data_IF_156202772241
#
_entry.id   IF_156202772241
#
_cell.length_a   1.000
_cell.length_b   1.000
_cell.length_c   1.000
_cell.angle_alpha   90.00
_cell.angle_beta   90.00
_cell.angle_gamma   90.00
#
_symmetry.space_group_name_H-M   'P 1'
#
loop_
_entity.id
_entity.type
_entity.pdbx_description
1 polymer ?
#
# COMPACT_ATOMS: atom_id res chain seq x y z
N UNK A 1 1.14 -21.52 -23.58
CA UNK A 1 1.87 -22.51 -23.55
C UNK A 1 0.86 -23.99 -23.82
N UNK A 2 1.17 -24.81 -25.01
CA UNK A 2 -0.07 -25.75 -24.69
C UNK A 2 0.40 -27.10 -23.56
N UNK A 3 -0.76 -27.42 -22.97
CA UNK A 3 0.23 -28.10 -22.07
C UNK A 3 -1.02 -29.35 -22.23
N UNK A 4 0.05 -30.06 -22.97
CA UNK A 4 -0.36 -31.24 -23.38
C UNK A 4 -0.76 -32.80 -22.54
N UNK A 5 -2.13 -32.00 -21.42
CA UNK A 5 -2.94 -32.39 -20.09
C UNK A 5 -4.45 -32.57 -21.10
N UNK A 6 -4.47 -33.61 -20.87
CA UNK A 6 -5.78 -34.60 -20.80
C UNK A 6 -6.84 -33.84 -20.49
N UNK A 7 -8.27 -33.49 -20.67
CA UNK A 7 -9.18 -32.52 -20.12
C UNK A 7 -9.98 -33.65 -19.92
N UNK A 8 -10.67 -33.65 -18.74
CA UNK A 8 -11.36 -34.15 -17.79
C UNK A 8 -13.34 -32.97 -18.83
N UNK A 9 -13.99 -34.67 -18.77
CA UNK A 9 -15.72 -33.74 -19.28
C UNK A 9 -16.01 -33.30 -20.02
N UNK A 10 -15.34 -33.62 -21.12
CA UNK A 10 -15.72 -32.83 -22.57
C UNK A 10 -16.27 -33.73 -23.17
N UNK A 11 -17.50 -33.54 -23.72
CA UNK A 11 -18.59 -34.97 -24.35
C UNK A 11 -18.51 -34.54 -26.40
N UNK A 12 -18.39 -35.85 -26.45
CA UNK A 12 -18.90 -36.18 -27.44
C UNK A 12 -19.77 -36.79 -27.90
N UNK A 13 -20.00 -36.69 -29.42
CA UNK A 13 -21.18 -37.30 -29.92
C UNK A 13 -20.37 -38.23 -31.29
N UNK A 14 -20.27 -39.45 -31.25
CA UNK A 14 -20.13 -39.88 -32.21
C UNK A 14 -21.09 -40.84 -33.16
N UNK A 15 -21.09 -40.37 -34.39
CA UNK A 15 -21.65 -41.04 -35.38
C UNK A 15 -20.87 -41.68 -36.77
N UNK A 16 -21.49 -42.62 -37.30
CA UNK A 16 -21.47 -43.66 -38.48
C UNK A 16 -21.20 -42.86 -39.84
N UNK A 17 -20.36 -43.33 -40.62
CA UNK A 17 -20.83 -42.61 -42.34
C UNK A 17 -22.01 -42.04 -42.85
N UNK A 18 -23.24 -42.49 -42.30
CA UNK A 18 -24.55 -42.45 -42.33
C UNK A 18 -25.44 -41.91 -41.74
N UNK A 19 -24.47 -41.41 -40.74
CA UNK A 19 -24.98 -40.29 -39.50
C UNK A 19 -25.83 -41.13 -38.69
N UNK A 20 -25.63 -42.48 -38.52
CA UNK A 20 -26.23 -43.16 -36.92
C UNK A 20 -25.52 -42.94 -36.45
N UNK A 21 -26.67 -42.79 -35.09
CA UNK A 21 -25.74 -42.42 -33.53
C UNK A 21 -24.99 -44.09 -33.46
N UNK A 22 -23.89 -43.67 -32.91
CA UNK A 22 -23.41 -44.88 -32.53
C UNK A 22 -23.54 -44.87 -30.88
N UNK A 23 -22.67 -43.52 -29.83
CA UNK A 23 -23.15 -42.73 -28.87
C UNK A 23 -22.75 -41.41 -28.33
N UNK A 24 -22.71 -41.25 -26.95
CA UNK A 24 -22.59 -40.21 -26.47
C UNK A 24 -21.07 -40.38 -25.79
N UNK A 25 -20.56 -39.64 -25.15
CA UNK A 25 -19.39 -40.07 -25.03
C UNK A 25 -18.63 -38.88 -24.08
N UNK A 26 -17.90 -39.16 -22.51
CA UNK A 26 -17.31 -38.07 -22.11
C UNK A 26 -15.81 -38.14 -21.81
N UNK A 27 -14.57 -37.63 -22.05
CA UNK A 27 -13.59 -37.65 -21.51
C UNK A 27 -13.49 -38.12 -20.12
N UNK A 28 -12.81 -38.98 -19.42
CA UNK A 28 -12.30 -39.19 -18.48
C UNK A 28 -11.11 -38.18 -17.67
N UNK A 29 -10.80 -38.89 -16.00
CA UNK A 29 -9.64 -38.17 -15.83
C UNK A 29 -8.47 -37.86 -16.24
N UNK A 30 -7.98 -38.52 -17.48
CA UNK A 30 -6.96 -38.41 -18.28
C UNK A 30 -7.38 -38.01 -19.24
N UNK A 31 -8.64 -37.65 -19.88
CA UNK A 31 -8.81 -36.87 -20.66
C UNK A 31 -9.08 -37.83 -22.44
N UNK A 32 -9.20 -39.20 -21.94
CA UNK A 32 -9.36 -40.39 -22.90
C UNK A 32 -10.94 -40.58 -22.94
N UNK A 33 -11.15 -40.86 -24.56
CA UNK A 33 -12.63 -41.42 -24.60
C UNK A 33 -12.12 -43.00 -25.53
N UNK A 34 -12.42 -44.26 -24.99
CA UNK A 34 -11.98 -45.49 -25.58
C UNK A 34 -13.28 -46.07 -25.75
N UNK A 35 -13.22 -46.55 -27.28
CA UNK A 35 -14.22 -47.30 -28.19
C UNK A 35 -13.46 -48.26 -28.20
N UNK A 36 -14.35 -49.65 -28.02
CA UNK A 36 -14.08 -50.94 -28.52
C UNK A 36 -14.87 -51.48 -28.82
N UNK A 37 -14.67 -52.33 -29.95
CA UNK A 37 -15.82 -53.53 -30.49
C UNK A 37 -16.56 -53.03 -31.83
N UNK A 38 -16.76 -51.76 -31.97
CA UNK A 38 -17.12 -50.77 -32.55
C UNK A 38 -17.16 -51.46 -34.17
N UNK A 39 -16.18 -51.98 -34.96
CA UNK A 39 -16.69 -52.66 -36.10
C UNK A 39 -17.68 -54.23 -35.62
N UNK A 40 -18.89 -53.94 -36.42
CA UNK A 40 -20.11 -55.46 -36.19
C UNK A 40 -19.66 -55.50 -37.91
N UNK A 41 -20.44 -56.84 -38.01
CA UNK A 41 -21.11 -57.05 -38.68
C UNK A 41 -20.31 -57.84 -40.29
N UNK A 42 -19.01 -58.22 -39.55
CA UNK A 42 -17.93 -58.63 -40.70
C UNK A 42 -17.02 -57.51 -41.58
N UNK A 43 -17.17 -55.91 -41.25
CA UNK A 43 -16.79 -54.92 -41.69
C UNK A 43 -15.28 -55.47 -41.50
N UNK A 44 -14.37 -54.80 -42.31
CA UNK A 44 -13.17 -54.63 -42.17
C UNK A 44 -12.84 -53.18 -41.67
N UNK A 45 -13.17 -52.10 -41.79
CA UNK A 45 -13.29 -50.67 -41.76
C UNK A 45 -14.75 -50.14 -41.17
N UNK A 46 -14.68 -48.93 -40.65
CA UNK A 46 -15.79 -48.29 -40.14
C UNK A 46 -15.08 -46.74 -40.67
N UNK A 47 -16.27 -45.81 -40.67
CA UNK A 47 -15.46 -44.14 -40.81
C UNK A 47 -16.61 -43.29 -39.71
N UNK A 48 -15.89 -42.78 -39.08
CA UNK A 48 -16.81 -42.55 -37.82
C UNK A 48 -16.45 -40.41 -38.21
N UNK A 49 -17.74 -39.95 -37.84
CA UNK A 49 -17.62 -38.72 -37.28
C UNK A 49 -17.89 -38.36 -36.08
N UNK A 50 -17.17 -37.66 -35.74
CA UNK A 50 -16.47 -37.15 -33.70
C UNK A 50 -16.82 -36.17 -33.95
N UNK A 51 -17.64 -35.21 -32.82
CA UNK A 51 -18.29 -33.91 -32.90
C UNK A 51 -18.47 -33.55 -31.44
N UNK A 52 -17.96 -32.64 -31.16
CA UNK A 52 -17.88 -32.15 -29.20
C UNK A 52 -18.73 -31.47 -29.71
N UNK A 53 -19.91 -31.57 -28.31
CA UNK A 53 -21.25 -31.33 -28.24
C UNK A 53 -21.66 -30.70 -26.92
N UNK A 54 -20.47 -31.11 -26.34
CA UNK A 54 -20.51 -30.13 -24.90
C UNK A 54 -18.88 -29.69 -24.26
N UNK A 55 -18.42 -28.37 -24.26
CA UNK A 55 -16.84 -28.36 -23.95
C UNK A 55 -16.92 -29.02 -22.26
N UNK A 56 -15.65 -29.23 -21.97
CA UNK A 56 -15.06 -29.18 -20.62
C UNK A 56 -15.01 -27.79 -19.49
N UNK A 57 -15.40 -27.83 -18.61
CA UNK A 57 -15.44 -26.82 -17.64
C UNK A 57 -14.09 -26.29 -17.87
N UNK A 58 -14.39 -24.63 -18.29
CA UNK A 58 -12.92 -23.64 -18.31
C UNK A 58 -12.38 -23.60 -20.18
N UNK A 59 -13.49 -24.26 -20.90
CA UNK A 59 -12.99 -24.41 -22.14
C UNK A 59 -14.17 -23.99 -23.35
N UNK A 60 -13.86 -23.59 -24.69
CA UNK A 60 -14.40 -23.16 -25.55
C UNK A 60 -15.46 -24.13 -26.62
N UNK A 61 -16.26 -24.39 -26.66
CA UNK A 61 -17.12 -25.71 -27.16
C UNK A 61 -16.68 -24.98 -29.09
N UNK A 62 -15.39 -26.60 -29.57
CA UNK A 62 -15.34 -26.36 -31.08
C UNK A 62 -15.67 -27.92 -31.64
N UNK A 63 -17.67 -27.50 -31.91
CA UNK A 63 -18.48 -28.14 -32.84
C UNK A 63 -17.58 -28.53 -33.64
N UNK A 64 -16.62 -28.39 -34.37
CA UNK A 64 -16.03 -29.13 -35.64
C UNK A 64 -16.17 -30.70 -35.73
N UNK A 65 -17.04 -31.19 -36.86
CA UNK A 65 -16.89 -32.82 -36.95
C UNK A 65 -15.82 -33.09 -37.52
N UNK A 66 -15.21 -33.80 -36.92
CA UNK A 66 -14.05 -34.42 -37.47
C UNK A 66 -14.05 -36.15 -37.90
N UNK A 67 -13.29 -36.34 -38.57
CA UNK A 67 -13.77 -37.60 -39.56
C UNK A 67 -12.33 -38.72 -39.14
N UNK A 68 -12.54 -40.24 -38.19
CA UNK A 68 -11.93 -41.21 -38.01
C UNK A 68 -12.21 -42.07 -38.90
N UNK A 69 -10.89 -42.68 -39.30
CA UNK A 69 -11.07 -44.26 -40.11
C UNK A 69 -10.51 -45.10 -39.32
N UNK A 70 -11.72 -46.33 -38.87
CA UNK A 70 -11.02 -47.46 -37.68
C UNK A 70 -11.28 -49.02 -38.61
N UNK A 71 -9.81 -49.27 -38.46
CA UNK A 71 -9.47 -50.97 -39.07
C UNK A 71 -9.61 -51.67 -38.09
N UNK A 72 -10.01 -53.16 -38.98
CA UNK A 72 -9.66 -54.29 -37.71
C UNK A 72 -8.75 -54.54 -37.11
N UNK A 73 -8.35 -55.02 -36.31
CA UNK A 73 -7.24 -55.35 -35.47
C UNK A 73 -5.91 -54.28 -34.96
N UNK A 74 -6.05 -52.92 -36.03
CA UNK A 74 -5.56 -51.17 -35.49
C UNK A 74 -6.61 -50.45 -34.38
N UNK A 75 -5.53 -49.68 -33.87
CA UNK A 75 -5.97 -49.02 -32.95
C UNK A 75 -5.84 -47.45 -33.60
N UNK A 76 -6.90 -46.72 -33.51
CA UNK A 76 -6.57 -45.37 -34.47
C UNK A 76 -7.02 -44.37 -33.11
N UNK A 77 -5.91 -43.43 -33.33
CA UNK A 77 -6.31 -42.35 -31.93
C UNK A 77 -6.78 -41.17 -33.07
N UNK A 78 -7.64 -39.71 -32.52
CA UNK A 78 -7.94 -38.68 -32.39
C UNK A 78 -8.03 -37.70 -31.51
N UNK A 79 -6.75 -37.05 -31.92
CA UNK A 79 -6.37 -35.26 -30.96
C UNK A 79 -7.37 -34.63 -30.82
N UNK A 80 -8.39 -34.29 -30.23
CA UNK A 80 -8.89 -33.15 -30.18
C UNK A 80 -8.34 -32.01 -28.93
N UNK A 81 -7.83 -30.72 -29.74
CA UNK A 81 -7.52 -29.87 -28.61
C UNK A 81 -8.31 -29.16 -28.61
N UNK A 82 -8.87 -28.06 -27.41
CA UNK A 82 -9.65 -27.43 -26.44
C UNK A 82 -8.81 -25.67 -26.46
N UNK A 83 -9.02 -24.84 -26.81
CA UNK A 83 -9.27 -23.77 -26.50
C UNK A 83 -9.79 -23.28 -25.01
N UNK A 84 -8.99 -22.53 -24.27
CA UNK A 84 -9.10 -22.45 -22.92
C UNK A 84 -9.98 -21.08 -22.78
N UNK A 85 -11.46 -21.84 -22.17
CA UNK A 85 -12.39 -19.96 -22.36
C UNK A 85 -11.93 -18.31 -21.31
N UNK A 86 -11.48 -17.74 -21.96
CA UNK A 86 -10.92 -16.30 -21.46
C UNK A 86 -12.07 -15.45 -20.75
N UNK A 87 -11.91 -14.51 -19.88
CA UNK A 87 -11.92 -13.32 -19.46
C UNK A 87 -11.24 -12.05 -19.09
N UNK A 88 -11.57 -11.24 -19.02
CA UNK A 88 -11.20 -9.77 -18.29
C UNK A 88 -11.34 -8.98 -16.91
N UNK A 89 -10.67 -8.63 -16.02
CA UNK A 89 -10.84 -7.95 -14.79
C UNK A 89 -10.45 -6.46 -14.76
N UNK A 90 -11.25 -5.84 -14.86
CA UNK A 90 -11.38 -4.24 -14.88
C UNK A 90 -11.54 -3.70 -13.72
N UNK A 91 -10.77 -2.72 -13.21
CA UNK A 91 -10.85 -2.09 -12.21
C UNK A 91 -11.32 -0.76 -12.18
N UNK A 92 -12.24 0.39 -11.62
CA UNK A 92 -12.30 1.51 -11.77
C UNK A 92 -12.01 1.79 -10.45
N UNK A 93 -10.53 3.03 -10.65
CA UNK A 93 -9.97 3.47 -8.97
C UNK A 93 -10.93 5.17 -8.86
N UNK A 94 -11.31 4.82 -7.98
CA UNK A 94 -12.22 6.69 -7.69
C UNK A 94 -11.22 6.93 -5.98
N UNK A 95 -11.78 8.54 -6.11
CA UNK A 95 -11.42 9.21 -4.49
C UNK A 95 -12.97 8.87 -4.07
N UNK A 96 -12.56 8.05 -2.48
CA UNK A 96 -13.65 8.05 -1.69
C UNK A 96 -14.57 9.67 -1.47
N UNK A 97 -13.32 10.49 -0.76
CA UNK A 97 -13.79 11.90 -0.95
C UNK A 97 -12.63 12.82 -1.76
N UNK A 98 -12.90 14.46 -1.28
CA UNK A 98 -12.35 15.67 -1.64
C UNK A 98 -10.80 15.25 -0.97
N UNK A 99 -9.80 15.37 -2.07
CA UNK A 99 -8.18 15.53 -1.56
C UNK A 99 -8.24 16.76 -1.47
N UNK A 100 -7.79 17.01 -0.02
CA UNK A 100 -7.16 18.74 0.07
C UNK A 100 -6.01 18.91 -0.62
N UNK A 101 -4.99 17.92 -0.94
CA UNK A 101 -3.73 17.79 -1.68
C UNK A 101 -3.52 18.28 -2.79
N UNK A 102 -4.52 17.52 -3.50
CA UNK A 102 -4.80 17.14 -5.30
C UNK A 102 -5.77 18.52 -5.84
N UNK A 103 -6.55 18.68 -4.95
CA UNK A 103 -7.86 19.28 -5.12
C UNK A 103 -8.68 18.27 -6.05
N UNK A 104 -8.78 17.02 -5.84
CA UNK A 104 -9.35 16.49 -6.44
C UNK A 104 -10.86 16.01 -5.98
N UNK A 105 -11.71 15.82 -6.48
CA UNK A 105 -13.27 16.24 -6.11
C UNK A 105 -13.88 14.77 -5.47
N UNK A 106 -14.50 13.87 -4.40
CA UNK A 106 -15.01 12.73 -4.36
C UNK A 106 -15.46 12.20 -5.65
N UNK A 107 -15.49 11.14 -5.89
CA UNK A 107 -15.61 10.12 -7.45
C UNK A 107 -14.70 10.74 -8.70
N UNK A 108 -13.95 11.41 -8.28
CA UNK A 108 -12.70 11.55 -8.82
C UNK A 108 -11.90 10.43 -9.58
N UNK A 109 -11.78 9.98 -10.71
CA UNK A 109 -11.19 8.63 -11.30
C UNK A 109 -9.43 9.22 -10.76
N UNK A 110 -8.97 8.11 -10.93
CA UNK A 110 -7.29 7.56 -9.66
C UNK A 110 -6.58 7.16 -10.89
N UNK A 111 -5.55 7.59 -11.63
CA UNK A 111 -4.34 7.18 -11.88
C UNK A 111 -2.95 6.86 -10.95
N UNK A 112 -2.78 5.98 -11.67
CA UNK A 112 -0.92 5.20 -10.78
C UNK A 112 -1.62 4.10 -9.38
N UNK A 113 -2.80 4.18 -9.57
CA UNK A 113 -3.26 2.80 -8.54
C UNK A 113 -2.45 1.23 -9.33
N UNK A 114 -1.90 0.76 -8.43
CA UNK A 114 -1.72 -0.69 -9.16
C UNK A 114 -2.39 -1.91 -8.15
N UNK A 115 -2.76 -3.16 -9.07
CA UNK A 115 -3.55 -4.25 -8.70
C UNK A 115 -2.50 -5.27 -9.07
N UNK A 116 -2.80 -6.03 -7.85
CA UNK A 116 -2.20 -7.55 -8.02
C UNK A 116 -3.52 -8.37 -8.26
N UNK A 117 -3.67 -9.58 -9.04
CA UNK A 117 -4.81 -9.92 -9.39
C UNK A 117 -3.95 -11.73 -9.14
N UNK A 118 -4.98 -12.10 -7.89
CA UNK A 118 -4.25 -13.89 -7.26
C UNK A 118 -5.41 -14.32 -7.75
N UNK A 119 -4.89 -15.82 -8.19
CA UNK A 119 -5.95 -17.08 -8.41
C UNK A 119 -6.17 -17.40 -7.58
N UNK A 120 -7.21 -17.48 -7.06
CA UNK A 120 -8.12 -17.63 -5.30
C UNK A 120 -7.92 -18.95 -5.00
N UNK A 121 -7.28 -20.17 -6.20
CA UNK A 121 -7.76 -21.98 -6.27
C UNK A 121 -5.64 -21.81 -5.51
N UNK A 122 -4.79 -21.24 -6.16
CA UNK A 122 -3.60 -21.33 -6.46
C UNK A 122 -2.52 -20.35 -5.38
N UNK A 123 -3.79 -19.30 -4.95
CA UNK A 123 -2.63 -18.35 -4.20
C UNK A 123 -2.14 -17.71 -5.23
N UNK A 124 -1.28 -17.83 -6.16
CA UNK A 124 -0.27 -17.22 -6.90
C UNK A 124 -1.16 -15.50 -8.00
N UNK A 125 0.06 -14.55 -7.90
CA UNK A 125 -0.18 -13.69 -8.85
C UNK A 125 -0.30 -14.25 -10.19
N UNK A 126 -1.09 -13.88 -10.99
CA UNK A 126 -1.17 -13.77 -12.38
C UNK A 126 -1.04 -12.92 -13.26
N UNK A 127 -1.14 -11.71 -12.63
CA UNK A 127 -1.30 -10.45 -13.24
C UNK A 127 -1.27 -9.20 -12.50
N UNK A 128 -0.74 -8.37 -13.00
CA UNK A 128 -0.17 -6.84 -12.23
C UNK A 128 -0.61 -5.77 -13.12
N UNK A 129 -1.54 -5.14 -12.64
CA UNK A 129 -2.45 -3.69 -13.42
C UNK A 129 -2.53 -2.67 -12.67
N UNK A 130 -1.86 -1.43 -13.37
CA UNK A 130 -2.31 0.05 -13.43
C UNK A 130 -3.19 0.55 -13.79
N UNK A 131 -3.71 1.49 -13.10
CA UNK A 131 -4.89 2.71 -13.75
C UNK A 131 -4.02 3.43 -14.45
N UNK A 132 -4.81 3.78 -15.61
CA UNK A 132 -4.60 4.83 -16.33
C UNK A 132 -4.92 5.91 -16.19
N UNK A 133 -4.97 7.60 -16.91
CA UNK A 133 -5.15 9.02 -16.76
C UNK A 133 -7.04 8.81 -16.69
N UNK A 134 -7.82 7.59 -17.20
CA UNK A 134 -8.89 7.73 -17.16
C UNK A 134 -9.75 6.50 -15.67
N UNK A 135 -8.44 6.49 -14.59
CA UNK A 135 -8.79 5.33 -13.31
C UNK A 135 -9.39 4.32 -13.69
N UNK A 136 -8.66 3.75 -15.21
CA UNK A 136 -9.00 2.44 -15.34
C UNK A 136 -7.92 1.40 -16.00
N UNK A 137 -7.90 0.40 -15.08
CA UNK A 137 -6.76 -0.87 -15.27
C UNK A 137 -7.36 -2.06 -15.66
N UNK A 138 -6.77 -2.81 -16.79
CA UNK A 138 -7.49 -4.03 -17.81
C UNK A 138 -6.72 -5.33 -17.42
N UNK A 139 -6.70 -6.48 -16.95
CA UNK A 139 -6.11 -7.45 -16.96
C UNK A 139 -5.83 -7.61 -18.22
N UNK A 140 -4.55 -8.72 -18.53
CA UNK A 140 -4.72 -9.48 -19.57
C UNK A 140 -6.22 -10.59 -19.21
N UNK A 141 -6.14 -10.92 -20.58
CA UNK A 141 -7.24 -12.56 -20.61
C UNK A 141 -6.84 -13.25 -19.85
N UNK A 142 -7.40 -13.99 -18.41
CA UNK A 142 -7.23 -15.22 -17.92
C UNK A 142 -8.44 -16.14 -18.30
N UNK A 143 -7.86 -16.82 -17.60
CA UNK A 143 -8.80 -18.57 -17.40
C UNK A 143 -10.52 -17.75 -17.15
N UNK A 144 -10.98 -18.71 -17.39
CA UNK A 144 -12.44 -18.87 -16.06
C UNK A 144 -12.07 -19.34 -14.72
N UNK A 145 -12.32 -18.67 -13.86
CA UNK A 145 -12.23 -18.83 -12.61
C UNK A 145 -12.60 -17.85 -11.83
N UNK A 146 -12.42 -17.90 -10.30
CA UNK A 146 -11.85 -17.46 -8.84
C UNK A 146 -10.92 -16.11 -8.92
N UNK A 147 -10.84 -15.34 -8.66
CA UNK A 147 -9.54 -14.35 -8.57
C UNK A 147 -9.73 -13.27 -7.19
N UNK A 148 -8.76 -12.88 -6.91
CA UNK A 148 -8.93 -12.21 -5.73
C UNK A 148 -8.13 -10.79 -6.26
N UNK A 149 -8.85 -9.88 -6.15
CA UNK A 149 -7.85 -8.32 -6.60
C UNK A 149 -7.37 -7.34 -5.59
N UNK A 150 -6.38 -7.32 -5.24
CA UNK A 150 -5.90 -6.26 -4.13
C UNK A 150 -4.78 -5.47 -4.64
N UNK A 151 -5.08 -4.21 -4.16
CA UNK A 151 -4.30 -3.21 -4.46
C UNK A 151 -3.05 -3.32 -3.83
N UNK A 152 -1.85 -2.68 -4.41
CA UNK A 152 -0.55 -3.03 -4.07
C UNK A 152 0.05 -1.96 -4.01
N UNK A 153 -0.01 -0.83 -4.62
CA UNK A 153 -0.09 0.15 -3.97
C UNK A 153 -1.47 1.25 -4.44
N UNK A 154 -1.31 2.40 -3.81
CA UNK A 154 -1.95 3.43 -3.76
C UNK A 154 -1.65 4.45 -4.70
N UNK A 155 -2.74 5.54 -5.39
CA UNK A 155 -2.17 6.44 -6.24
C UNK A 155 -1.32 7.75 -5.49
N UNK A 156 -0.99 8.61 -5.73
CA UNK A 156 -0.20 9.77 -5.17
C UNK A 156 -1.24 10.37 -4.46
N UNK A 157 -0.94 10.72 -2.85
CA UNK A 157 -1.58 11.43 -2.03
C UNK A 157 -2.98 10.48 -1.92
N UNK A 158 -2.76 9.76 -1.72
CA UNK A 158 -3.73 8.68 -1.46
C UNK A 158 -3.45 7.33 -0.22
N UNK A 159 -4.54 6.70 0.57
CA UNK A 159 -3.93 5.69 1.68
C UNK A 159 -4.01 4.32 0.67
N UNK A 160 -3.34 3.42 0.73
CA UNK A 160 -3.97 2.57 0.24
C UNK A 160 -4.86 1.40 0.81
N UNK A 161 -5.67 1.51 0.04
CA UNK A 161 -6.52 0.18 0.11
C UNK A 161 -6.03 -1.10 0.63
N UNK A 162 -6.18 -2.34 1.55
CA UNK A 162 -5.57 -3.36 2.04
C UNK A 162 -7.03 -4.26 1.16
N UNK A 163 -8.06 -3.90 1.00
CA UNK A 163 -9.22 -4.57 1.07
C UNK A 163 -9.19 -5.34 -0.29
N UNK A 164 -9.58 -6.63 0.03
CA UNK A 164 -9.59 -7.51 -1.32
C UNK A 164 -10.57 -7.30 -1.99
N UNK A 165 -11.35 -7.69 -3.27
CA UNK A 165 -12.05 -7.29 -3.98
C UNK A 165 -12.15 -9.26 -4.94
N UNK A 166 -13.40 -10.37 -4.33
CA UNK A 166 -13.48 -11.45 -5.11
C UNK A 166 -13.94 -11.01 -6.34
N UNK A 167 -13.74 -11.52 -7.42
CA UNK A 167 -14.23 -11.76 -8.97
C UNK A 167 -14.25 -13.49 -9.19
N UNK A 168 -15.16 -13.14 -10.30
CA UNK A 168 -15.80 -14.54 -10.53
C UNK A 168 -15.71 -14.05 -11.95
N UNK A 169 -14.81 -14.40 -12.97
CA UNK A 169 -14.99 -14.96 -14.42
C UNK A 169 -15.91 -16.28 -14.56
N UNK A 170 -16.70 -16.08 -15.74
CA UNK A 170 -17.75 -17.32 -15.93
C UNK A 170 -18.22 -18.48 -17.07
N UNK A 171 -17.90 -16.90 -18.20
CA UNK A 171 -18.34 -17.45 -19.00
C UNK A 171 -17.35 -16.58 -19.91
N UNK A 172 -16.66 -17.50 -21.51
CA UNK A 172 -15.70 -16.64 -22.60
C UNK A 172 -16.48 -15.32 -22.69
N UNK A 173 -15.45 -14.39 -22.91
CA UNK A 173 -15.45 -13.03 -22.94
C UNK A 173 -16.12 -11.92 -21.86
N UNK A 174 -16.18 -12.74 -20.63
CA UNK A 174 -16.72 -12.00 -19.42
C UNK A 174 -15.77 -10.83 -19.44
N UNK A 175 -16.09 -9.58 -19.19
CA UNK A 175 -15.25 -8.52 -19.05
C UNK A 175 -15.88 -7.88 -17.24
N UNK A 176 -15.77 -8.21 -16.25
CA UNK A 176 -16.23 -7.89 -15.04
C UNK A 176 -15.14 -6.88 -14.62
N UNK A 177 -16.03 -5.73 -14.62
CA UNK A 177 -16.06 -4.25 -13.71
C UNK A 177 -16.16 -4.48 -11.97
N UNK A 178 -14.84 -3.62 -11.30
CA UNK A 178 -15.31 -3.66 -10.02
C UNK A 178 -14.60 -2.08 -9.85
N UNK A 179 -14.95 -1.12 -8.63
CA UNK A 179 -14.82 0.01 -8.51
C UNK A 179 -14.48 -0.06 -6.93
N UNK A 180 -13.20 0.23 -6.57
CA UNK A 180 -12.41 0.39 -5.70
C UNK A 180 -11.94 2.01 -5.30
N UNK A 181 -12.27 2.25 -3.88
CA UNK A 181 -11.91 3.40 -3.78
C UNK A 181 -10.80 3.60 -2.53
N UNK A 182 -10.43 5.08 -2.80
CA UNK A 182 -8.78 5.13 -1.88
C UNK A 182 -9.31 6.49 -1.33
N UNK A 183 -8.75 6.94 0.63
CA UNK A 183 -9.21 7.27 0.83
C UNK A 183 -7.96 8.55 0.92
N UNK A 184 -8.27 9.78 0.42
CA UNK A 184 -7.14 11.23 0.33
C UNK A 184 -6.20 11.14 1.85
N UNK A 185 -5.12 11.18 1.41
CA UNK A 185 -4.12 11.33 2.24
C UNK A 185 -4.38 12.74 3.15
N UNK A 186 -4.41 12.56 3.97
CA UNK A 186 -4.27 14.11 5.22
C UNK A 186 -2.74 14.27 5.96
N UNK A 187 -2.83 15.26 5.71
CA UNK A 187 -1.22 16.10 6.19
C UNK A 187 -1.62 16.50 7.29
N UNK A 188 -0.88 16.58 8.39
CA UNK A 188 -1.43 17.20 9.42
C UNK A 188 -0.42 17.28 10.54
N UNK A 189 0.26 18.50 11.30
CA UNK A 189 0.81 18.33 12.30
C UNK A 189 0.44 19.09 13.71
N UNK A 190 0.80 18.96 14.51
CA UNK A 190 0.54 20.20 16.20
C UNK A 190 1.56 19.79 16.84
N UNK A 191 1.71 21.30 17.55
CA UNK A 191 2.70 21.35 18.92
C UNK A 191 2.09 22.42 19.53
N UNK A 192 1.80 22.64 20.94
CA UNK A 192 1.43 23.07 21.94
C UNK A 192 2.86 23.17 22.75
N UNK A 193 2.92 24.96 23.20
CA UNK A 193 4.02 25.41 23.98
C UNK A 193 3.08 26.01 24.94
N UNK A 194 4.03 25.84 26.05
CA UNK A 194 3.24 26.90 27.17
C UNK A 194 4.23 27.20 28.57
N UNK A 195 4.30 28.22 29.42
CA UNK A 195 5.58 28.76 30.14
C UNK A 195 4.98 29.04 31.47
N UNK A 196 5.72 30.02 31.89
CA UNK A 196 5.64 31.05 32.91
C UNK A 196 5.00 31.78 32.70
N UNK A 197 4.03 33.03 33.04
CA UNK A 197 3.48 33.84 33.07
C UNK A 197 4.28 35.15 33.20
N UNK A 198 4.86 35.00 34.78
CA UNK A 198 6.06 36.14 34.88
C UNK A 198 7.08 35.35 35.77
N UNK A 199 7.93 36.10 35.49
CA UNK A 199 9.62 35.37 36.03
C UNK A 199 10.19 36.77 36.36
N UNK A 200 10.94 37.08 37.26
CA UNK A 200 12.21 37.83 37.68
C UNK A 200 13.60 38.08 37.27
N UNK A 201 14.08 38.97 37.01
CA UNK A 201 15.23 38.91 36.52
C UNK A 201 16.35 38.11 37.99
N UNK A 202 16.90 37.17 37.19
CA UNK A 202 18.00 36.48 37.91
C UNK A 202 17.63 34.98 38.32
N UNK A 203 16.11 34.77 37.64
CA UNK A 203 15.13 33.23 37.97
C UNK A 203 15.44 32.44 37.16
N UNK A 204 15.08 31.54 37.34
CA UNK A 204 14.80 30.37 36.41
C UNK A 204 13.15 30.17 35.78
N UNK A 205 13.31 29.86 34.93
CA UNK A 205 11.80 29.40 34.13
C UNK A 205 11.70 28.34 33.24
N UNK A 206 10.71 27.86 33.38
CA UNK A 206 10.30 26.47 31.76
C UNK A 206 9.07 27.00 31.26
N UNK A 207 9.48 26.30 29.95
CA UNK A 207 8.97 25.78 28.78
C UNK A 207 8.25 24.57 28.73
N UNK A 208 6.90 24.10 28.79
CA UNK A 208 6.21 22.86 28.21
C UNK A 208 6.25 22.59 27.06
N UNK A 209 6.55 21.79 26.09
CA UNK A 209 6.31 21.62 25.44
C UNK A 209 5.27 20.41 24.82
N UNK A 210 4.05 20.08 24.39
CA UNK A 210 3.16 19.65 24.67
C UNK A 210 2.50 18.87 23.06
N UNK A 211 1.37 18.32 23.04
CA UNK A 211 0.82 17.81 21.98
C UNK A 211 1.22 17.67 20.56
N UNK A 212 2.99 17.50 20.49
CA UNK A 212 3.64 17.42 19.40
C UNK A 212 2.83 15.90 18.72
N UNK A 213 2.45 16.00 17.44
CA UNK A 213 2.37 14.92 16.94
C UNK A 213 2.06 15.12 15.50
N UNK A 214 1.87 13.44 15.06
CA UNK A 214 1.26 13.50 13.56
C UNK A 214 0.05 13.26 13.54
N UNK A 215 -0.76 14.17 13.33
CA UNK A 215 -2.40 14.46 13.10
C UNK A 215 -2.91 14.08 12.28
N UNK A 216 -2.25 13.28 11.29
CA UNK A 216 -2.47 12.70 9.45
C UNK A 216 -2.69 11.21 9.92
N UNK A 217 -3.25 10.83 8.48
CA UNK A 217 -3.86 9.82 8.23
C UNK A 217 -2.46 8.51 7.77
N UNK A 218 -1.59 9.35 7.38
CA UNK A 218 -0.92 8.73 7.01
C UNK A 218 0.59 9.10 7.49
N UNK A 219 2.04 7.76 7.33
CA UNK A 219 2.86 7.84 8.45
C UNK A 219 3.96 9.20 7.36
N UNK A 220 4.31 10.08 8.10
CA UNK A 220 5.34 11.11 7.97
C UNK A 220 6.77 11.01 7.97
N UNK A 221 7.32 11.46 6.94
CA UNK A 221 8.51 11.46 7.04
C UNK A 221 9.66 12.68 7.08
N UNK A 222 10.82 13.10 8.05
CA UNK A 222 11.36 14.01 8.04
C UNK A 222 10.81 14.63 9.34
N UNK A 223 9.86 14.18 9.92
CA UNK A 223 8.99 14.14 11.51
C UNK A 223 10.13 15.32 12.45
N UNK A 224 9.97 16.67 12.65
CA UNK A 224 10.65 16.70 13.81
C UNK A 224 10.10 17.60 14.36
N UNK A 225 10.71 18.37 15.86
CA UNK A 225 10.12 19.58 16.33
C UNK A 225 11.25 20.11 16.93
N UNK A 226 11.27 21.76 17.17
CA UNK A 226 12.36 22.51 17.28
C UNK A 226 12.07 23.55 18.08
N UNK A 227 12.69 23.86 19.02
CA UNK A 227 12.71 25.34 19.97
C UNK A 227 13.64 26.23 19.70
N UNK A 228 13.24 27.15 19.42
CA UNK A 228 13.91 28.27 19.14
C UNK A 228 14.15 29.62 20.55
N UNK A 229 15.25 29.06 20.78
CA UNK A 229 15.62 29.90 22.39
C UNK A 229 15.27 31.33 22.16
N UNK A 230 14.67 31.97 22.56
CA UNK A 230 14.92 33.71 22.59
C UNK A 230 15.90 34.54 23.78
N UNK A 231 16.80 34.14 23.09
CA UNK A 231 18.34 34.31 23.50
C UNK A 231 18.61 35.73 23.60
N UNK A 232 17.82 36.74 23.53
CA UNK A 232 17.93 38.08 24.21
C UNK A 232 17.20 38.32 25.19
N UNK A 233 16.63 37.19 26.04
CA UNK A 233 16.02 36.94 27.10
C UNK A 233 16.16 36.22 28.13
N UNK A 234 16.36 34.90 27.55
CA UNK A 234 17.05 33.87 28.37
C UNK A 234 18.45 33.07 28.29
N UNK A 235 19.10 32.13 28.37
CA UNK A 235 19.82 31.12 28.31
C UNK A 235 19.35 30.00 29.02
N UNK A 236 19.67 28.41 28.11
CA UNK A 236 18.98 27.25 28.18
C UNK A 236 20.09 26.73 29.18
N UNK A 237 19.83 26.07 30.31
CA UNK A 237 20.12 25.45 31.26
C UNK A 237 19.93 23.45 31.26
N UNK A 238 18.53 23.06 30.93
CA UNK A 238 18.51 21.13 30.86
C UNK A 238 17.31 21.32 30.14
N UNK A 239 16.97 20.42 28.93
CA UNK A 239 15.93 19.87 28.36
C UNK A 239 16.05 18.44 28.80
N UNK A 240 14.47 18.19 29.23
CA UNK A 240 13.53 17.27 29.46
C UNK A 240 12.74 16.21 28.18
N UNK A 241 13.34 15.55 27.38
CA UNK A 241 12.57 14.53 26.49
C UNK A 241 11.50 14.42 27.12
N UNK A 242 10.15 14.61 26.33
CA UNK A 242 8.78 13.82 26.54
C UNK A 242 8.78 12.58 25.70
N UNK A 243 7.93 11.66 26.16
CA UNK A 243 7.19 10.12 25.81
C UNK A 243 6.70 10.02 24.28
N UNK A 244 6.04 9.31 24.02
CA UNK A 244 5.27 9.30 22.80
C UNK A 244 5.13 7.43 22.76
N UNK A 245 3.48 7.78 21.87
CA UNK A 245 2.90 6.21 21.64
C UNK A 245 3.57 5.18 20.96
N UNK A 246 4.49 5.68 20.22
CA UNK A 246 4.89 4.40 19.51
C UNK A 246 6.46 4.43 19.71
N UNK A 247 7.50 3.39 19.00
CA UNK A 247 8.74 3.59 19.35
C UNK A 247 9.54 3.48 18.10
N UNK A 248 9.65 5.16 18.06
CA UNK A 248 10.75 5.38 16.95
C UNK A 248 12.23 6.31 17.35
N UNK A 249 12.75 5.76 16.99
CA UNK A 249 14.34 6.30 17.14
C UNK A 249 14.86 7.48 16.66
N UNK A 250 15.45 8.39 17.64
CA UNK A 250 15.36 9.67 17.24
C UNK A 250 16.75 10.36 17.87
N UNK A 251 16.96 11.83 17.38
CA UNK A 251 18.57 12.64 17.54
C UNK A 251 17.52 13.73 18.26
N UNK A 252 18.47 14.44 19.31
CA UNK A 252 18.51 15.61 19.49
C UNK A 252 19.58 16.15 18.50
N UNK A 253 19.39 17.47 18.38
CA UNK A 253 20.70 18.41 17.54
C UNK A 253 20.51 19.76 18.20
N UNK A 254 21.57 20.37 18.70
CA UNK A 254 21.50 21.74 18.91
C UNK A 254 22.26 23.12 17.89
N UNK A 255 22.07 24.25 17.72
CA UNK A 255 22.61 24.99 17.05
C UNK A 255 22.89 26.47 18.28
N UNK A 256 24.17 26.87 17.96
CA UNK A 256 24.57 28.05 18.96
C UNK A 256 24.47 29.55 17.93
N UNK A 257 24.74 30.67 18.98
CA UNK A 257 25.04 31.86 17.64
C UNK A 257 26.28 32.04 17.15
N UNK A 258 27.68 31.12 17.69
CA UNK A 258 28.56 31.04 16.41
C UNK A 258 28.56 29.96 15.63
N UNK A 259 28.04 28.86 16.04
CA UNK A 259 28.30 27.55 14.94
C UNK A 259 26.69 27.09 14.39
N UNK A 260 26.84 26.52 13.64
CA UNK A 260 25.61 25.29 13.09
C UNK A 260 25.08 24.71 14.05
N UNK A 261 23.80 23.67 13.64
CA UNK A 261 23.39 21.98 14.05
C UNK A 261 25.05 21.41 14.35
N UNK A 262 24.93 20.91 15.64
CA UNK A 262 25.51 19.90 16.24
C UNK A 262 24.63 18.87 17.31
N UNK A 263 25.21 17.58 16.96
CA UNK A 263 24.46 16.19 17.81
C UNK A 263 24.75 16.13 19.29
N UNK A 264 23.65 16.76 19.87
CA UNK A 264 23.58 17.05 21.46
C UNK A 264 23.80 15.06 22.12
N UNK A 265 22.46 14.51 21.42
CA UNK A 265 22.75 12.92 21.30
C UNK A 265 21.78 12.32 20.71
N UNK A 266 21.86 10.92 20.32
CA UNK A 266 21.50 9.96 19.16
C UNK A 266 20.91 8.74 19.80
N UNK A 267 20.34 8.19 18.89
CA UNK A 267 19.95 6.38 18.46
C UNK A 267 18.83 6.70 20.36
N UNK A 268 18.23 7.77 20.47
CA UNK A 268 17.50 7.79 21.67
C UNK A 268 15.96 7.33 21.23
N UNK A 269 15.54 6.37 22.44
CA UNK A 269 14.13 5.83 21.90
C UNK A 269 12.80 7.20 21.99
N UNK A 270 11.83 7.01 21.35
CA UNK A 270 10.66 7.89 21.80
C UNK A 270 9.69 7.57 22.87
N UNK A 271 9.84 6.27 23.43
CA UNK A 271 9.22 5.79 24.89
C UNK A 271 9.66 6.58 25.79
N UNK A 272 11.25 6.46 25.90
CA UNK A 272 11.63 7.10 27.14
C UNK A 272 11.78 8.42 27.49
N UNK A 273 12.40 8.53 28.87
CA UNK A 273 12.80 9.82 29.16
C UNK A 273 14.04 10.26 29.21
N UNK A 274 14.65 11.18 28.93
CA UNK A 274 15.93 11.34 29.01
C UNK A 274 15.71 12.97 29.59
N UNK A 275 17.45 13.00 30.22
CA UNK A 275 17.59 14.87 30.59
C UNK A 275 18.79 15.10 30.49
N UNK A 276 18.77 16.22 29.46
CA UNK A 276 20.32 16.87 29.17
C UNK A 276 20.98 18.16 29.65
N UNK A 277 21.91 18.27 30.26
CA UNK A 277 22.55 19.70 30.52
C UNK A 277 22.91 20.32 28.93
N UNK A 278 22.56 21.55 28.90
CA UNK A 278 22.67 21.93 27.50
C UNK A 278 23.29 23.39 27.70
N UNK A 279 23.55 24.13 28.90
CA UNK A 279 24.46 25.28 29.30
C UNK A 279 25.82 25.22 28.77
N UNK A 280 26.01 26.74 28.14
CA UNK A 280 27.69 26.72 27.44
C UNK A 280 28.66 26.13 28.42
N UNK A 281 28.50 26.04 30.08
CA UNK A 281 29.23 25.15 30.27
C UNK A 281 29.69 23.08 30.27
N UNK A 282 28.22 22.77 30.60
CA UNK A 282 28.43 21.29 30.01
C UNK A 282 28.70 20.97 28.93
N UNK A 283 28.30 22.22 27.87
CA UNK A 283 28.83 21.34 26.59
C UNK A 283 30.12 21.98 26.07
N UNK A 284 31.11 22.70 27.25
CA UNK A 284 32.07 23.14 26.62
C UNK A 284 32.07 24.25 25.39
N UNK A 285 31.06 25.05 25.53
CA UNK A 285 30.98 26.39 24.81
C UNK A 285 31.87 27.63 24.70
N UNK A 286 32.78 28.04 23.34
CA UNK A 286 33.29 29.30 23.60
C UNK A 286 33.03 30.27 24.72
N UNK A 287 33.70 30.96 25.08
CA UNK A 287 33.54 32.66 25.08
C UNK A 287 32.54 33.03 24.53
N UNK A 288 31.19 33.55 25.78
CA UNK A 288 30.05 34.44 24.45
C UNK A 288 29.19 33.28 23.32
N UNK A 289 29.53 32.41 23.47
CA UNK A 289 28.89 30.98 22.31
C UNK A 289 27.75 30.55 23.91
N UNK A 290 26.42 30.21 23.15
CA UNK A 290 24.93 29.97 23.56
C UNK A 290 24.38 29.30 22.67
N UNK A 291 23.65 28.25 23.54
CA UNK A 291 22.29 27.38 22.52
C UNK A 291 21.12 28.59 22.13
N UNK A 292 21.42 28.66 20.76
CA UNK A 292 19.98 29.26 20.01
C UNK A 292 18.72 28.28 19.53
N UNK A 293 18.96 27.53 19.88
CA UNK A 293 18.17 26.22 19.04
C UNK A 293 18.11 25.10 19.66
N UNK A 294 17.41 23.73 19.67
CA UNK A 294 16.94 22.93 19.82
C UNK A 294 16.29 22.09 18.95
N UNK A 295 16.38 20.97 17.98
CA UNK A 295 15.97 20.39 17.46
C UNK A 295 16.13 18.59 17.62
N UNK A 296 14.89 18.15 17.95
CA UNK A 296 14.80 16.69 17.80
C UNK A 296 14.02 16.30 16.49
N UNK A 297 14.74 15.22 15.87
CA UNK A 297 14.42 14.57 14.61
C UNK A 297 14.48 13.30 14.82
N UNK A 298 13.00 12.85 14.21
CA UNK A 298 12.14 11.31 14.43
C UNK A 298 12.21 10.60 13.12
N UNK A 299 12.87 11.54 11.71
CA UNK A 299 12.94 10.70 10.67
C UNK A 299 11.44 10.35 10.03
N UNK A 300 10.86 8.87 10.21
CA UNK A 300 9.58 8.56 9.98
C UNK A 300 9.03 8.27 11.04
N UNK A 301 7.82 8.88 10.91
CA UNK A 301 6.61 8.42 12.37
C UNK A 301 5.60 7.85 11.58
N UNK A 302 4.81 6.91 12.25
CA UNK A 302 3.22 6.19 11.46
C UNK A 302 2.38 7.30 12.15
N UNK A 303 1.68 7.42 11.37
CA UNK A 303 0.25 7.93 11.19
C UNK A 303 -0.42 7.87 13.04
N UNK A 304 -1.01 9.01 13.67
CA UNK A 304 -0.90 9.21 15.28
C UNK A 304 -0.12 8.46 15.72
N UNK A 305 1.17 8.92 15.18
CA UNK A 305 1.99 9.43 16.34
C UNK A 305 1.86 10.67 17.29
N UNK A 306 2.09 10.58 18.40
CA UNK A 306 1.85 11.60 19.53
C UNK A 306 2.35 11.56 20.98
N UNK A 307 3.26 12.59 21.29
CA UNK A 307 3.53 12.76 22.57
C UNK A 307 2.46 12.50 24.06
N UNK A 308 2.50 11.92 24.64
CA UNK A 308 2.46 10.87 25.71
C UNK A 308 2.84 11.92 27.24
N UNK A 309 3.90 12.46 27.34
CA UNK A 309 4.50 12.90 28.34
C UNK A 309 5.20 14.06 27.89
N UNK A 310 5.01 15.54 28.51
CA UNK A 310 5.55 16.14 27.97
C UNK A 310 7.03 16.22 28.63
N UNK A 311 7.59 17.71 27.25
CA UNK A 311 9.36 17.73 27.35
C UNK A 311 9.06 19.13 27.89
N UNK A 312 10.18 19.05 28.30
CA UNK A 312 10.63 20.74 29.35
C UNK A 312 11.80 21.25 28.73
N UNK A 313 11.83 22.49 28.82
CA UNK A 313 12.88 23.58 28.31
C UNK A 313 13.37 24.41 29.45
N UNK A 314 14.25 24.09 30.86
CA UNK A 314 14.57 24.44 31.57
C UNK A 314 15.64 26.16 31.35
N UNK A 315 14.90 27.13 31.32
CA UNK A 315 16.14 28.58 31.05
C UNK A 315 16.13 29.51 32.29
N UNK A 316 17.63 29.86 32.15
CA UNK A 316 17.74 31.24 33.32
C UNK A 316 17.50 32.21 32.66
N UNK A 317 16.87 33.55 33.38
CA UNK A 317 16.97 34.73 32.73
C UNK A 317 17.96 35.38 33.63
N UNK A 318 18.83 36.34 32.93
CA UNK A 318 20.13 37.13 33.40
C UNK A 318 19.57 38.38 33.81
N UNK A 319 20.10 38.33 35.08
CA UNK A 319 19.78 39.13 36.28
C UNK A 319 19.89 40.76 36.02
N UNK A 320 20.40 41.32 34.32
CA UNK A 320 20.55 42.25 33.90
C UNK A 320 19.30 42.86 32.79
N UNK A 321 18.23 41.58 33.03
CA UNK A 321 16.89 41.97 32.17
C UNK A 321 16.21 43.10 32.94
N UNK A 322 15.49 44.30 32.05
CA UNK A 322 14.73 44.96 32.77
C UNK A 322 13.46 44.59 32.65
N UNK A 323 12.63 44.90 34.02
CA UNK A 323 11.33 45.21 33.78
C UNK A 323 10.44 44.98 32.83
N UNK A 324 9.06 44.63 32.89
CA UNK A 324 8.55 44.24 31.88
C UNK A 324 8.86 44.04 30.52
N UNK A 325 9.76 43.26 29.97
CA UNK A 325 10.42 42.77 28.89
C UNK A 325 9.18 41.39 28.76
N UNK A 326 8.78 41.42 27.28
CA UNK A 326 7.98 40.09 26.78
C UNK A 326 9.02 39.18 26.08
N UNK A 327 9.11 38.21 26.91
CA UNK A 327 9.85 37.09 26.25
C UNK A 327 8.88 36.17 25.31
N UNK A 328 9.13 35.67 23.95
CA UNK A 328 8.37 35.17 23.41
C UNK A 328 9.14 34.08 22.81
N UNK A 329 8.85 32.80 23.61
CA UNK A 329 9.62 31.19 22.84
C UNK A 329 8.58 30.58 21.86
N UNK A 330 9.27 30.05 20.85
CA UNK A 330 8.42 29.56 19.57
C UNK A 330 8.98 28.46 19.42
N UNK A 331 8.39 26.80 19.26
CA UNK A 331 8.80 26.10 19.15
C UNK A 331 7.62 25.56 17.39
N UNK A 332 7.71 24.97 16.82
CA UNK A 332 7.72 24.55 15.35
C UNK A 332 7.41 22.79 15.24
N UNK A 333 6.71 21.97 15.03
CA UNK A 333 6.81 20.47 13.91
C UNK A 333 6.46 20.86 13.05
N UNK A 334 6.77 19.88 12.06
CA UNK A 334 6.62 19.67 10.92
C UNK A 334 7.29 18.08 10.53
N UNK A 335 6.81 17.32 9.29
CA UNK A 335 7.12 16.30 8.31
C UNK A 335 6.17 16.24 7.15
N UNK A 336 6.76 15.73 5.99
CA UNK A 336 6.26 15.48 5.18
C UNK A 336 5.82 13.92 4.74
N UNK A 337 4.86 14.17 3.59
CA UNK A 337 4.26 12.96 2.74
C UNK A 337 4.19 12.91 1.39
N UNK A 338 5.66 11.88 0.25
CA UNK A 338 5.48 11.83 -1.00
C UNK A 338 5.59 13.45 -1.21
N UNK A 339 6.61 14.03 -0.49
CA UNK A 339 7.16 15.86 -0.95
C UNK A 339 6.19 16.77 -0.57
N UNK A 340 5.29 16.43 -0.31
CA UNK A 340 4.29 17.93 0.49
C UNK A 340 4.59 17.52 1.98
N UNK A 341 4.07 19.10 2.40
CA UNK A 341 4.83 19.51 3.69
C UNK A 341 3.88 19.57 4.60
N UNK A 342 3.48 19.51 5.64
CA UNK A 342 2.84 20.39 7.09
C UNK A 342 3.85 20.55 7.93
N UNK A 343 3.44 22.17 8.67
CA UNK A 343 3.98 22.32 9.43
C UNK A 343 3.23 23.08 10.76
N UNK A 344 3.23 23.29 11.95
CA UNK A 344 2.61 23.63 13.00
C UNK A 344 3.46 24.45 13.80
N UNK A 345 2.95 25.65 14.40
CA UNK A 345 3.76 26.57 15.32
C UNK A 345 2.65 27.11 16.74
N UNK A 346 3.52 26.90 17.64
CA UNK A 346 2.99 27.63 18.93
C UNK A 346 4.37 28.71 19.30
N UNK A 347 3.74 29.98 20.13
CA UNK A 347 4.37 30.39 20.99
C UNK A 347 3.79 30.77 22.55
#
# INVERSE_FOLDING_TARGET
>A
TVTKKGIYGARFLVKDEANNLIGEYSTDQDGYIELRNILTDGKSEIKLKVEEIAAAQGYVLDSTVRTLRVRRGETTELVVENTPALGQIQVIKKSSQDNPVTNQLKGSLLQGAVFEIENAETGRVVDTITTDSRGIAASNPLPLGRYFVRESKAPRFYQLNTQKAEVKLKVEGDVVRIEMYDDPAIIKTNIKKTGNYTVDAGDNMRYDITNVANQSNVPLNNFFWHDRIPTDAVRVGTITTGTYNARVWYKITYKTNKNGYRTLADNLLSTNRYSFKVDSGSLKLAIGEYVTDIRYEFGTVPAGFKMTEKATVYVYVPSYMGNGYNITNRVDCGGSYQGEWDSSTSA
#
